data_IF_170578333626
#
_entry.id   IF_170578333626
#
_cell.length_a   1.000
_cell.length_b   1.000
_cell.length_c   1.000
_cell.angle_alpha   90.00
_cell.angle_beta   90.00
_cell.angle_gamma   90.00
#
_symmetry.space_group_name_H-M   'P 1'
#
loop_
_entity.id
_entity.type
_entity.pdbx_description
1 polymer ?
#
# COMPACT_ATOMS: atom_id res chain seq x y z
N UNK A 1 16.62 -0.36 -13.71
CA UNK A 1 15.72 0.13 -12.38
C UNK A 1 16.68 1.41 -11.48
N UNK A 2 17.58 1.72 -11.04
CA UNK A 2 18.53 2.54 -10.08
C UNK A 2 18.70 3.92 -10.60
N UNK A 3 19.01 3.99 -12.20
CA UNK A 3 19.22 4.57 -12.71
C UNK A 3 17.65 5.44 -13.06
N UNK A 4 16.59 5.42 -13.35
CA UNK A 4 15.30 5.71 -13.64
C UNK A 4 14.72 6.13 -12.09
N UNK A 5 15.21 5.12 -10.92
CA UNK A 5 14.55 5.91 -9.68
C UNK A 5 15.45 7.24 -9.53
N UNK A 6 16.31 6.65 -9.36
CA UNK A 6 17.71 7.99 -9.14
C UNK A 6 17.22 9.60 -10.28
N UNK A 7 16.94 8.72 -11.03
CA UNK A 7 16.43 9.86 -12.61
C UNK A 7 15.55 11.15 -12.09
N UNK A 8 14.15 10.28 -11.82
CA UNK A 8 13.20 10.35 -11.36
C UNK A 8 12.97 11.66 -9.82
N UNK A 9 13.65 10.98 -8.97
CA UNK A 9 14.13 11.38 -7.75
C UNK A 9 14.89 13.07 -8.11
N UNK A 10 15.33 12.72 -8.92
CA UNK A 10 16.51 14.03 -9.21
C UNK A 10 16.11 15.83 -8.70
N UNK A 11 16.33 16.47 -8.11
CA UNK A 11 15.96 17.40 -7.72
C UNK A 11 14.71 17.85 -6.91
N UNK A 12 14.29 16.99 -6.70
CA UNK A 12 13.30 16.42 -5.42
C UNK A 12 14.16 16.94 -4.17
N UNK A 13 14.05 17.24 -2.95
CA UNK A 13 14.34 17.53 -1.43
C UNK A 13 13.70 16.35 -0.62
N UNK A 14 13.10 15.75 -0.94
CA UNK A 14 12.52 14.71 -0.15
C UNK A 14 11.02 13.92 -0.94
N UNK A 15 10.94 12.59 -0.69
CA UNK A 15 9.58 11.97 -1.11
C UNK A 15 8.98 11.34 -0.44
N UNK A 16 7.57 11.53 -0.46
CA UNK A 16 6.28 11.32 0.26
C UNK A 16 6.20 9.75 -0.95
N UNK A 17 6.39 8.85 -0.72
CA UNK A 17 5.95 7.59 -1.43
C UNK A 17 4.82 6.52 -1.23
N UNK A 18 3.75 6.80 -2.43
CA UNK A 18 2.14 6.62 -1.98
C UNK A 18 2.46 4.96 -2.68
N UNK A 19 2.20 3.70 -2.70
CA UNK A 19 2.19 2.71 -3.11
C UNK A 19 0.88 1.88 -2.71
N UNK A 20 -0.32 2.10 -3.82
CA UNK A 20 -1.62 1.74 -3.50
C UNK A 20 -1.91 0.19 -3.92
N UNK A 21 -2.45 -0.22 -2.97
CA UNK A 21 -2.73 -1.93 -3.00
C UNK A 21 -4.07 -2.28 -2.78
N UNK A 22 -4.77 -3.46 -2.78
CA UNK A 22 -5.82 -4.09 -2.57
C UNK A 22 -5.47 -5.22 -2.74
N UNK A 23 -6.41 -6.07 -1.01
CA UNK A 23 -6.26 -7.13 -1.19
C UNK A 23 -6.50 -7.52 0.78
N UNK A 24 -6.48 -7.01 1.60
CA UNK A 24 -5.38 -7.48 2.83
C UNK A 24 -6.58 -6.55 3.67
N UNK A 25 -6.94 -6.83 4.63
CA UNK A 25 -8.01 -6.23 5.55
C UNK A 25 -9.02 -6.26 5.31
N UNK A 26 -10.23 -5.67 6.34
CA UNK A 26 -11.30 -5.46 5.89
C UNK A 26 -12.12 -4.36 5.19
N UNK A 27 -13.60 -5.44 4.37
CA UNK A 27 -13.61 -4.94 3.52
C UNK A 27 -13.88 -3.51 3.10
N UNK A 28 -13.79 -2.80 2.49
CA UNK A 28 -13.48 -1.31 1.88
C UNK A 28 -12.73 -0.64 3.14
N UNK A 29 -12.17 -0.52 4.07
CA UNK A 29 -11.87 -0.38 4.71
C UNK A 29 -9.88 -0.13 4.57
N UNK A 30 -9.70 1.57 4.37
CA UNK A 30 -8.27 2.08 4.43
C UNK A 30 -7.03 1.54 5.72
N UNK A 31 -6.22 1.10 5.07
CA UNK A 31 -4.86 0.56 5.72
C UNK A 31 -3.50 1.14 5.28
N UNK A 32 -3.37 1.82 6.56
CA UNK A 32 -1.95 2.37 6.33
C UNK A 32 -0.68 1.43 6.43
N UNK A 33 -0.06 1.45 5.73
CA UNK A 33 1.04 0.02 6.15
C UNK A 33 2.71 1.10 6.12
N UNK A 34 3.61 1.19 6.36
CA UNK A 34 5.31 2.04 6.33
C UNK A 34 6.00 0.85 6.78
N UNK A 35 7.26 1.00 6.72
CA UNK A 35 8.03 0.28 6.37
C UNK A 35 8.92 0.57 8.14
N UNK A 36 9.38 0.04 8.41
CA UNK A 36 9.74 0.05 10.00
C UNK A 36 10.97 0.87 9.94
N UNK A 37 10.45 1.90 11.35
CA UNK A 37 11.17 3.46 11.14
C UNK A 37 11.50 3.50 13.49
N UNK A 38 12.00 4.48 13.14
CA UNK A 38 12.50 5.45 14.88
C UNK A 38 11.18 6.10 14.69
N UNK A 39 11.16 6.76 16.48
CA UNK A 39 10.23 6.80 16.50
C UNK A 39 9.95 8.47 15.97
N UNK A 40 11.45 9.21 15.79
CA UNK A 40 10.83 10.15 15.16
C UNK A 40 10.76 10.42 14.02
N UNK A 41 10.68 9.38 12.60
CA UNK A 41 10.03 9.42 11.46
C UNK A 41 8.68 8.54 11.59
N UNK A 42 8.14 7.77 12.92
CA UNK A 42 6.59 7.71 12.67
C UNK A 42 5.96 8.65 13.23
N UNK A 43 6.76 9.45 14.10
CA UNK A 43 5.62 10.62 14.27
C UNK A 43 5.70 11.74 12.77
N UNK A 44 6.92 11.81 12.02
CA UNK A 44 6.67 12.63 10.84
C UNK A 44 5.49 12.00 10.24
N UNK A 45 5.44 10.59 9.54
CA UNK A 45 5.06 9.79 8.90
C UNK A 45 3.39 10.04 9.25
N UNK A 46 3.04 9.50 10.47
CA UNK A 46 1.50 9.99 11.17
C UNK A 46 1.23 11.30 10.95
N UNK A 47 2.31 12.18 10.85
CA UNK A 47 1.81 13.69 10.95
C UNK A 47 1.20 13.92 9.68
N UNK A 48 1.38 13.40 8.69
CA UNK A 48 0.61 13.58 7.76
C UNK A 48 -0.41 13.17 7.48
N UNK A 49 -0.82 11.84 8.12
CA UNK A 49 -2.13 10.89 7.99
C UNK A 49 -3.02 11.82 9.66
N UNK A 50 -3.23 12.90 9.99
CA UNK A 50 -3.51 13.02 11.23
C UNK A 50 -5.26 11.92 11.85
N UNK A 51 -5.82 11.50 11.12
CA UNK A 51 -7.16 10.71 10.81
C UNK A 51 -6.71 9.46 10.98
N UNK A 52 -6.03 8.82 10.23
CA UNK A 52 -6.10 7.44 9.71
C UNK A 52 -4.22 6.73 11.32
N UNK A 53 -4.72 5.82 11.14
CA UNK A 53 -3.47 5.11 11.81
C UNK A 53 -2.54 4.58 10.95
N UNK A 54 -0.97 5.02 10.89
CA UNK A 54 -0.50 4.13 9.90
C UNK A 54 0.27 3.09 10.78
N UNK A 55 0.38 1.89 10.25
CA UNK A 55 1.11 0.24 11.15
C UNK A 55 2.50 0.33 10.45
N UNK A 56 3.10 -0.15 11.33
CA UNK A 56 4.69 -0.35 10.79
C UNK A 56 5.05 -1.66 10.89
N UNK A 57 5.55 -1.83 10.02
CA UNK A 57 6.44 -3.47 9.77
C UNK A 57 7.22 -3.48 11.06
N UNK A 58 6.78 -4.71 11.96
CA UNK A 58 7.52 -5.34 12.80
C UNK A 58 7.10 -4.49 13.85
N UNK A 59 6.15 -4.19 14.88
CA UNK A 59 5.68 -3.99 15.42
C UNK A 59 4.81 -4.52 16.43
N UNK A 60 3.55 -5.27 15.59
CA UNK A 60 2.92 -6.22 16.14
C UNK A 60 3.81 -7.69 15.68
N UNK A 61 3.46 -8.37 16.58
CA UNK A 61 4.14 -9.73 16.51
C UNK A 61 3.26 -10.70 15.42
N UNK A 62 1.97 -10.06 15.14
CA UNK A 62 1.46 -10.76 14.17
C UNK A 62 1.85 -10.00 12.62
N UNK A 63 2.66 -9.16 12.80
CA UNK A 63 3.02 -8.63 11.12
C UNK A 63 4.94 -9.27 10.59
N UNK A 64 4.42 -9.88 9.55
CA UNK A 64 5.14 -10.48 8.95
C UNK A 64 6.05 -9.90 8.60
N UNK A 65 7.82 -10.06 9.02
CA UNK A 65 8.63 -9.20 8.36
C UNK A 65 8.28 -9.22 6.65
N UNK A 66 8.38 -8.28 6.20
CA UNK A 66 8.21 -8.47 4.54
C UNK A 66 9.60 -7.92 4.36
N UNK A 67 10.26 -8.97 3.47
CA UNK A 67 11.72 -8.48 2.39
C UNK A 67 11.62 -8.58 1.18
N UNK A 68 12.42 -7.14 0.82
CA UNK A 68 12.06 -7.19 -0.05
C UNK A 68 11.09 -6.36 -1.23
N UNK A 69 10.32 -5.95 0.28
CA UNK A 69 9.16 -5.09 -0.96
C UNK A 69 9.71 -3.55 -1.15
N UNK A 70 8.69 -2.93 -2.44
CA UNK A 70 8.93 -2.26 -3.39
C UNK A 70 9.38 -0.62 -2.15
N UNK A 71 8.42 -0.62 -1.51
CA UNK A 71 8.59 0.71 -0.51
C UNK A 71 9.97 0.97 0.10
N UNK A 72 10.59 0.01 0.93
CA UNK A 72 11.54 -0.76 1.47
C UNK A 72 13.18 -0.64 0.46
N UNK A 73 12.58 -1.06 -0.78
CA UNK A 73 13.84 -0.60 -1.92
C UNK A 73 14.16 0.17 -2.15
N UNK A 74 12.91 1.19 -2.39
CA UNK A 74 13.46 2.55 -2.92
C UNK A 74 13.77 3.53 -1.30
N UNK A 75 13.15 3.46 -0.73
CA UNK A 75 13.69 3.79 0.75
C UNK A 75 15.49 3.75 1.04
N UNK A 76 16.08 2.28 0.67
CA UNK A 76 17.69 2.05 0.74
C UNK A 76 18.41 2.43 -0.51
N UNK A 77 17.62 2.22 -1.64
CA UNK A 77 18.20 3.27 -2.98
C UNK A 77 18.63 5.16 -2.69
N UNK A 78 17.59 5.10 -1.72
CA UNK A 78 17.53 6.69 -2.05
C UNK A 78 17.92 7.58 -0.44
N UNK A 79 18.20 6.73 0.49
CA UNK A 79 18.76 7.03 1.46
C UNK A 79 19.70 7.71 2.22
N UNK A 80 20.69 7.69 1.02
CA UNK A 80 21.68 8.58 1.33
C UNK A 80 21.47 9.96 0.32
N UNK A 81 20.93 9.95 -0.75
CA UNK A 81 20.70 11.09 -0.89
C UNK A 81 19.39 12.19 -0.29
N UNK A 82 18.63 11.88 -0.36
CA UNK A 82 17.17 12.56 -0.36
C UNK A 82 16.28 11.66 0.57
N UNK A 83 15.57 12.18 1.86
CA UNK A 83 14.57 11.54 2.40
C UNK A 83 13.36 10.98 2.12
N UNK A 84 13.40 9.48 1.70
CA UNK A 84 12.11 9.32 1.63
C UNK A 84 10.59 8.78 2.88
N UNK A 85 9.67 8.76 2.76
CA UNK A 85 8.37 8.48 3.54
C UNK A 85 7.41 7.95 2.89
N UNK A 86 8.07 6.70 2.51
CA UNK A 86 7.27 5.57 1.97
C UNK A 86 5.73 5.35 2.97
N UNK A 87 4.85 5.43 2.16
CA UNK A 87 3.45 4.85 2.93
C UNK A 87 2.95 4.17 2.01
N UNK A 88 2.17 2.51 1.92
CA UNK A 88 1.43 1.48 1.74
C UNK A 88 0.10 1.89 1.87
N UNK A 89 -0.82 2.20 0.77
CA UNK A 89 -2.03 2.40 0.69
C UNK A 89 -2.76 1.17 0.59
N UNK A 90 -3.57 0.43 1.57
CA UNK A 90 -4.21 -1.00 1.22
C UNK A 90 -5.53 -0.91 1.64
N UNK A 91 -6.56 -1.36 0.57
CA UNK A 91 -7.78 -1.62 0.37
C UNK A 91 -8.21 -3.20 1.19
N UNK A 92 -8.99 -3.15 2.05
CA UNK A 92 -9.24 -4.52 2.03
C UNK A 92 -10.68 -4.88 1.34
N UNK A 93 -10.57 -6.13 0.66
CA UNK A 93 -11.68 -6.78 -0.30
C UNK A 93 -12.43 -7.40 0.29
N UNK A 94 -12.11 -9.12 0.20
CA UNK A 94 -12.91 -10.01 0.97
C UNK A 94 -12.53 -10.03 2.46
N UNK A 95 -12.53 -9.37 3.26
CA UNK A 95 -12.09 -9.54 5.07
C UNK A 95 -11.21 -10.53 4.86
N UNK A 96 -10.06 -10.70 4.70
CA UNK A 96 -8.93 -11.64 4.33
C UNK A 96 -8.56 -11.28 5.64
N UNK A 97 -8.40 -10.35 6.79
CA UNK A 97 -8.35 -10.76 8.40
C UNK A 97 -9.10 -11.93 8.31
N UNK A 98 -10.12 -12.59 8.41
CA UNK A 98 -11.14 -12.95 9.01
C UNK A 98 -10.32 -14.54 8.36
N UNK A 99 -10.51 -15.70 9.54
CA UNK A 99 -10.60 -17.02 8.75
C UNK A 99 -11.01 -17.19 7.61
N UNK A 100 -12.10 -16.93 7.64
CA UNK A 100 -13.01 -17.35 6.36
C UNK A 100 -12.59 -16.49 5.33
N UNK A 101 -12.19 -15.47 5.02
CA UNK A 101 -11.98 -14.51 4.35
C UNK A 101 -10.11 -14.74 3.72
N UNK A 102 -9.37 -14.94 4.98
CA UNK A 102 -8.17 -16.09 4.52
C UNK A 102 -8.14 -17.47 3.34
N UNK A 103 -9.18 -18.20 4.28
CA UNK A 103 -9.48 -19.98 3.54
C UNK A 103 -9.85 -19.23 2.39
N UNK A 104 -10.90 -17.83 1.95
CA UNK A 104 -11.26 -18.17 0.61
C UNK A 104 -10.64 -17.45 -0.44
N UNK A 105 -9.75 -16.78 -0.04
CA UNK A 105 -8.30 -16.00 -1.00
C UNK A 105 -7.60 -17.34 -1.45
N UNK A 106 -7.37 -17.81 -0.24
CA UNK A 106 -6.18 -18.72 -0.71
C UNK A 106 -6.66 -19.92 -1.63
N UNK A 107 -7.96 -20.40 -1.63
CA UNK A 107 -9.38 -21.67 -2.34
C UNK A 107 -9.48 -20.98 -3.79
N UNK A 108 -9.34 -19.37 -3.62
CA UNK A 108 -9.53 -18.91 -5.12
C UNK A 108 -8.09 -18.42 -5.57
N UNK A 109 -7.09 -18.11 -5.08
CA UNK A 109 -5.55 -18.12 -5.50
C UNK A 109 -5.32 -19.07 -6.26
N UNK A 110 -5.39 -20.62 -5.61
CA UNK A 110 -4.94 -21.76 -6.18
C UNK A 110 -6.10 -22.12 -7.08
N UNK A 111 -7.21 -22.15 -7.49
CA UNK A 111 -8.30 -22.56 -8.41
C UNK A 111 -7.59 -21.93 -9.61
N UNK A 112 -7.34 -20.43 -9.31
CA UNK A 112 -7.07 -19.74 -10.57
C UNK A 112 -5.67 -20.46 -11.28
N UNK A 113 -4.72 -20.28 -10.19
CA UNK A 113 -3.27 -20.82 -10.57
C UNK A 113 -3.56 -22.33 -11.36
N UNK A 114 -4.07 -23.19 -10.37
CA UNK A 114 -4.31 -24.23 -11.39
C UNK A 114 -4.91 -24.44 -12.69
N UNK A 115 -5.95 -23.76 -12.73
CA UNK A 115 -6.55 -23.49 -14.11
C UNK A 115 -5.75 -22.95 -15.41
N UNK A 116 -5.02 -21.84 -14.49
CA UNK A 116 -3.93 -21.38 -15.65
C UNK A 116 -2.71 -21.98 -15.97
N UNK A 117 -2.34 -22.76 -15.55
CA UNK A 117 -0.91 -23.84 -15.48
C UNK A 117 -1.29 -25.45 -16.08
N UNK A 118 -2.57 -25.90 -15.82
CA UNK A 118 -3.03 -27.13 -16.19
C UNK A 118 -4.24 -26.93 -16.60
N UNK A 119 -4.85 -26.12 -17.62
CA UNK A 119 -5.66 -25.95 -18.25
C UNK A 119 -7.47 -25.77 -17.42
N UNK A 120 -8.51 -25.27 -17.76
CA UNK A 120 -9.64 -25.22 -17.18
C UNK A 120 -10.66 -26.35 -17.50
N UNK A 121 -11.61 -26.91 -17.08
CA UNK A 121 -12.53 -28.31 -16.89
C UNK A 121 -13.31 -27.90 -17.96
N UNK A 122 -13.92 -26.36 -18.56
CA UNK A 122 -14.52 -25.64 -19.90
C UNK A 122 -14.59 -24.54 -19.04
N UNK A 123 -15.03 -23.74 -20.19
CA UNK A 123 -14.50 -22.56 -20.64
C UNK A 123 -15.71 -21.18 -19.92
N UNK A 124 -16.50 -21.83 -19.41
CA UNK A 124 -17.42 -21.45 -18.16
C UNK A 124 -16.71 -21.20 -16.95
N UNK A 125 -15.55 -22.71 -16.61
CA UNK A 125 -15.14 -22.49 -15.20
C UNK A 125 -13.94 -21.79 -15.55
N UNK A 126 -13.40 -21.42 -16.59
CA UNK A 126 -12.18 -20.32 -16.51
C UNK A 126 -12.88 -18.72 -16.77
N UNK A 127 -14.27 -18.76 -17.14
CA UNK A 127 -14.47 -17.84 -17.08
C UNK A 127 -15.06 -17.10 -15.43
N UNK A 128 -15.64 -17.76 -15.03
CA UNK A 128 -15.99 -18.08 -13.29
C UNK A 128 -14.92 -17.55 -12.75
N UNK A 129 -13.88 -18.49 -12.70
CA UNK A 129 -12.76 -18.98 -12.07
C UNK A 129 -12.25 -17.42 -12.17
N UNK A 130 -11.80 -16.80 -13.11
CA UNK A 130 -11.36 -15.83 -13.67
C UNK A 130 -11.78 -14.23 -13.05
N UNK A 131 -13.34 -14.63 -13.21
CA UNK A 131 -13.83 -13.59 -12.42
C UNK A 131 -13.95 -13.17 -11.05
N UNK A 132 -13.95 -14.81 -10.09
CA UNK A 132 -13.74 -15.07 -8.79
C UNK A 132 -12.58 -14.57 -8.16
N UNK A 133 -11.15 -14.62 -8.76
CA UNK A 133 -10.42 -14.10 -8.38
C UNK A 133 -9.80 -12.72 -9.14
N UNK A 134 -10.72 -12.34 -9.75
CA UNK A 134 -10.54 -10.60 -9.57
C UNK A 134 -11.19 -10.29 -8.30
N UNK A 135 -12.32 -10.25 -8.06
CA UNK A 135 -12.68 -10.05 -6.53
C UNK A 135 -12.01 -10.14 -5.42
N UNK A 136 -11.03 -10.65 -5.74
CA UNK A 136 -9.68 -10.76 -4.78
C UNK A 136 -8.74 -9.09 -4.56
N UNK A 137 -8.97 -8.34 -5.78
CA UNK A 137 -7.86 -7.33 -5.88
C UNK A 137 -9.13 -6.32 -6.46
N UNK A 138 -9.83 -6.56 -7.02
CA UNK A 138 -10.93 -5.44 -8.22
C UNK A 138 -11.94 -5.94 -7.60
N UNK A 139 -12.92 -6.05 -6.53
CA UNK A 139 -14.35 -5.75 -6.68
C UNK A 139 -15.18 -5.39 -7.47
N UNK A 140 -16.12 -6.33 -7.87
CA UNK A 140 -17.13 -5.57 -8.80
C UNK A 140 -18.18 -4.57 -7.60
N UNK A 141 -18.24 -4.95 -6.58
CA UNK A 141 -19.32 -3.68 -6.20
C UNK A 141 -19.08 -2.22 -6.60
N UNK A 142 -19.64 -1.76 -6.81
CA UNK A 142 -19.62 -0.13 -7.09
C UNK A 142 -19.59 0.64 -6.06
N UNK A 143 -20.52 0.10 -4.21
CA UNK A 143 -20.26 0.66 -3.75
C UNK A 143 -18.95 0.75 -2.52
N UNK A 144 -18.32 -0.51 -2.71
CA UNK A 144 -16.87 -0.71 -2.55
C UNK A 144 -15.76 0.48 -3.25
N UNK A 145 -15.96 0.18 -4.51
CA UNK A 145 -15.26 1.20 -5.46
C UNK A 145 -15.46 2.18 -4.87
N UNK A 146 -16.68 3.10 -4.55
CA UNK A 146 -16.49 4.15 -4.32
C UNK A 146 -16.29 4.76 -3.01
N UNK A 147 -16.47 3.83 -2.33
CA UNK A 147 -16.22 4.17 -0.78
C UNK A 147 -14.72 4.22 -0.44
N UNK A 148 -13.92 3.48 -1.71
CA UNK A 148 -12.18 3.15 -1.67
C UNK A 148 -11.55 4.52 -2.07
N UNK A 149 -12.41 5.30 -3.21
CA UNK A 149 -11.97 6.75 -3.90
C UNK A 149 -12.14 7.45 -2.92
N UNK A 150 -13.69 7.89 -2.00
CA UNK A 150 -13.71 8.34 -1.07
C UNK A 150 -12.77 8.62 -0.03
N UNK A 151 -12.41 7.56 0.50
CA UNK A 151 -11.27 7.42 1.71
C UNK A 151 -10.27 7.72 0.91
N UNK A 152 -9.55 7.25 -0.61
CA UNK A 152 -7.96 7.88 -0.88
C UNK A 152 -8.30 9.37 -0.99
N UNK A 153 -9.68 10.28 -1.12
CA UNK A 153 -9.62 11.44 -1.13
C UNK A 153 -9.16 11.76 0.10
N UNK A 154 -10.29 11.72 0.88
CA UNK A 154 -9.91 11.80 2.32
C UNK A 154 -8.69 12.03 2.74
N UNK A 155 -7.99 10.73 2.35
CA UNK A 155 -6.86 10.86 3.08
C UNK A 155 -5.66 11.64 2.11
N UNK A 156 -5.68 11.80 1.36
CA UNK A 156 -4.72 12.11 0.01
C UNK A 156 -5.13 13.50 0.38
N UNK A 157 -6.08 14.50 0.66
CA UNK A 157 -6.54 15.44 0.72
C UNK A 157 -5.52 16.46 1.94
N UNK A 158 -5.19 15.44 3.07
CA UNK A 158 -4.69 15.87 4.26
C UNK A 158 -3.43 15.59 3.97
N UNK A 159 -2.81 14.27 3.41
CA UNK A 159 -1.16 13.88 3.48
C UNK A 159 -0.61 14.87 2.42
N UNK A 160 -1.05 15.25 1.37
CA UNK A 160 -0.02 15.55 0.36
C UNK A 160 0.45 17.66 0.89
N UNK A 161 -0.67 18.17 1.30
CA UNK A 161 -0.54 19.54 1.59
C UNK A 161 0.20 19.39 2.97
N UNK A 162 0.02 18.62 3.92
CA UNK A 162 1.09 18.54 5.26
C UNK A 162 2.43 18.07 4.68
N UNK A 163 2.93 17.30 3.53
CA UNK A 163 4.06 16.76 3.03
C UNK A 163 5.06 17.74 2.68
N UNK A 164 4.03 19.01 1.79
CA UNK A 164 4.89 19.87 1.57
C UNK A 164 5.29 21.27 2.47
N UNK A 165 4.27 20.94 3.72
CA UNK A 165 4.36 22.30 4.29
C UNK A 165 5.52 21.71 5.26
N UNK A 166 5.80 20.29 5.38
CA UNK A 166 7.19 19.77 6.31
C UNK A 166 8.03 20.29 5.90
N UNK A 167 8.35 19.84 4.17
CA UNK A 167 9.28 19.68 3.49
C UNK A 167 9.74 21.31 3.24
N UNK A 168 8.64 22.26 3.20
CA UNK A 168 9.11 23.80 3.08
C UNK A 168 9.54 24.43 4.36
N UNK A 169 9.20 23.58 5.50
CA UNK A 169 10.14 24.07 6.86
C UNK A 169 11.29 23.38 7.06
N UNK A 170 11.38 22.14 7.02
CA UNK A 170 13.10 21.43 6.77
C UNK A 170 13.87 22.10 5.73
N UNK A 171 13.65 22.79 5.10
CA UNK A 171 14.31 23.69 3.89
C UNK A 171 14.68 24.82 4.68
N UNK A 172 13.94 25.64 4.74
CA UNK A 172 14.31 27.13 5.74
C UNK A 172 14.74 26.89 7.13
N UNK A 173 15.24 25.89 7.18
CA UNK A 173 16.40 25.74 8.44
C UNK A 173 17.36 25.42 8.14
N UNK A 174 17.73 24.77 6.93
CA UNK A 174 19.17 24.56 6.48
C UNK A 174 19.35 25.35 5.36
N UNK A 175 18.87 26.56 5.09
CA UNK A 175 19.49 28.02 4.69
C UNK A 175 20.05 29.20 5.64
N UNK A 176 19.89 28.40 7.26
CA UNK A 176 20.49 29.89 7.92
C UNK A 176 21.59 28.84 8.68
#
# INVERSE_FOLDING_TARGET
MNALIRGTAKGYRGILLLDFHTGIGARGELHLISNRADDVRKGIIGGFFPEDTVHFHGEKKESYAIFGNFTACITEQLASEIPVYPVVIEYGTINSETISGSFESLRRIRAENQGFHHGFVSETDETDLKRSFRELFFPSSPVWRNGVLSETERSLVSAIPRFQEFMKKEYSKNEK
#
